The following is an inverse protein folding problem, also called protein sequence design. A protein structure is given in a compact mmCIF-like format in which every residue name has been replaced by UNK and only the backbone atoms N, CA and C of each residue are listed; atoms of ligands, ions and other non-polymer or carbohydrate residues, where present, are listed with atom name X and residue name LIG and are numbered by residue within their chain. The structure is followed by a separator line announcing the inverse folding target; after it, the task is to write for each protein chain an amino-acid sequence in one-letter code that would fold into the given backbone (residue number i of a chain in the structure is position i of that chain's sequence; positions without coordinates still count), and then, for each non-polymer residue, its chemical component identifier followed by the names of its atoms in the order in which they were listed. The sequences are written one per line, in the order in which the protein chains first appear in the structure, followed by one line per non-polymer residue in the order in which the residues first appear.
data_IF_283788035795
#
_entry.id   IF_283788035795
#
_cell.length_a   1.000
_cell.length_b   1.000
_cell.length_c   1.000
_cell.angle_alpha   90.00
_cell.angle_beta   90.00
_cell.angle_gamma   90.00
#
_symmetry.space_group_name_H-M   'P 1'
#
loop_
_entity.id
_entity.type
_entity.pdbx_description
1 polymer ?
#
# COMPACT_ATOMS: atom_id res chain seq x y z
N UNK A 1 25.78 3.43 -0.87
CA UNK A 1 25.31 4.29 -2.04
C UNK A 1 26.46 5.63 -1.68
N UNK A 2 26.68 5.93 -3.06
CA UNK A 2 28.07 6.94 -2.86
C UNK A 2 27.44 8.19 -3.51
N UNK A 3 27.87 9.38 -2.92
CA UNK A 3 27.18 10.79 -3.23
C UNK A 3 28.14 11.31 -4.37
N UNK A 4 27.79 11.75 -5.47
CA UNK A 4 27.38 12.08 -6.77
C UNK A 4 27.66 13.47 -7.00
N UNK A 5 28.59 14.26 -7.90
CA UNK A 5 29.02 15.83 -7.52
C UNK A 5 27.94 16.47 -8.89
N UNK A 6 28.15 15.51 -9.40
CA UNK A 6 27.37 15.93 -11.24
C UNK A 6 26.24 15.75 -11.20
N UNK A 7 24.80 16.33 -12.11
CA UNK A 7 23.74 15.91 -12.31
C UNK A 7 23.77 15.16 -13.54
N UNK A 8 24.79 15.22 -14.17
CA UNK A 8 25.05 14.44 -15.62
C UNK A 8 25.61 12.90 -15.26
N UNK A 9 26.22 12.38 -13.76
CA UNK A 9 25.99 11.18 -13.48
C UNK A 9 24.73 10.49 -12.81
N UNK A 10 24.15 11.50 -12.83
CA UNK A 10 22.63 10.78 -12.03
C UNK A 10 22.08 9.93 -12.70
N UNK A 11 21.92 8.46 -12.20
CA UNK A 11 21.17 7.48 -12.98
C UNK A 11 20.16 7.28 -12.36
N UNK A 12 18.47 6.65 -13.19
CA UNK A 12 17.82 6.48 -12.66
C UNK A 12 17.86 5.37 -11.69
N UNK A 13 16.98 5.08 -10.37
CA UNK A 13 17.30 5.33 -9.06
C UNK A 13 17.86 5.26 -8.27
N UNK A 14 18.92 6.72 -8.46
CA UNK A 14 19.32 7.40 -7.61
C UNK A 14 18.49 8.31 -6.48
N UNK A 15 19.14 8.06 -5.15
CA UNK A 15 18.35 9.36 -4.17
C UNK A 15 18.47 10.67 -4.44
N UNK A 16 17.92 11.85 -4.30
CA UNK A 16 18.04 13.16 -3.90
C UNK A 16 17.17 13.53 -3.25
N UNK A 17 18.54 14.68 -2.46
CA UNK A 17 17.89 15.44 -0.84
C UNK A 17 17.97 16.83 -1.87
N UNK A 18 16.93 17.74 -1.61
CA UNK A 18 16.52 18.72 -2.05
C UNK A 18 16.07 19.73 -0.98
N UNK A 19 16.38 21.19 -1.26
CA UNK A 19 15.12 22.18 -0.69
C UNK A 19 13.81 22.54 -1.71
N UNK A 20 13.14 22.13 -1.68
CA UNK A 20 11.85 22.61 -2.23
C UNK A 20 11.12 23.78 -1.28
N UNK A 21 11.29 24.95 -2.20
CA UNK A 21 10.92 26.63 -1.68
C UNK A 21 9.41 26.90 -1.70
N UNK A 22 8.82 25.81 -2.65
CA UNK A 22 7.50 26.03 -2.01
C UNK A 22 6.67 24.79 -1.17
N UNK A 23 7.64 24.04 -0.06
CA UNK A 23 7.47 23.37 0.96
C UNK A 23 7.13 24.06 1.90
N UNK A 24 6.17 24.38 2.79
CA UNK A 24 6.12 25.16 4.07
C UNK A 24 6.36 24.13 5.12
N UNK A 25 7.50 23.11 5.23
CA UNK A 25 7.63 22.63 6.24
C UNK A 25 8.97 23.12 6.31
N UNK A 26 9.46 23.10 7.37
CA UNK A 26 11.22 23.97 7.68
C UNK A 26 12.43 22.93 7.29
N UNK A 27 13.04 23.24 7.16
CA UNK A 27 14.04 22.05 7.10
C UNK A 27 14.53 21.19 7.91
N UNK A 28 14.72 19.93 7.95
CA UNK A 28 15.12 18.94 8.90
C UNK A 28 17.47 19.49 9.54
N UNK A 29 17.52 19.10 10.36
CA UNK A 29 18.60 19.16 10.82
C UNK A 29 19.54 18.72 9.62
N UNK A 30 19.51 18.35 8.69
CA UNK A 30 20.08 17.52 7.57
C UNK A 30 20.40 19.25 6.22
N UNK A 31 19.61 20.41 6.86
CA UNK A 31 19.24 21.15 5.77
C UNK A 31 18.67 20.81 4.62
N UNK A 32 17.78 20.14 4.56
CA UNK A 32 16.86 19.74 3.05
C UNK A 32 15.63 19.80 3.75
N UNK A 33 14.96 19.68 2.92
CA UNK A 33 13.47 19.56 3.04
C UNK A 33 12.32 18.84 2.26
N UNK A 34 13.35 17.99 1.36
CA UNK A 34 12.96 17.00 0.99
C UNK A 34 13.59 15.60 0.42
N UNK A 35 12.96 14.63 -0.15
CA UNK A 35 13.67 13.19 -0.65
C UNK A 35 13.09 12.70 -1.99
N UNK A 36 13.57 12.68 -2.96
CA UNK A 36 12.92 11.90 -3.85
C UNK A 36 13.64 10.78 -4.43
N UNK A 37 13.48 10.27 -6.02
CA UNK A 37 14.47 9.49 -6.39
C UNK A 37 13.94 9.69 -8.07
N UNK A 38 15.39 10.11 -8.51
CA UNK A 38 15.31 10.01 -9.81
C UNK A 38 14.61 8.67 -10.48
N UNK A 39 13.30 9.06 -11.37
CA UNK A 39 12.53 7.67 -12.15
C UNK A 39 12.94 7.66 -13.57
N UNK A 40 13.45 8.68 -14.35
CA UNK A 40 13.75 8.97 -15.52
C UNK A 40 14.51 10.10 -15.61
N UNK A 41 15.36 9.99 -16.30
CA UNK A 41 16.61 10.83 -17.13
C UNK A 41 16.36 12.73 -16.52
N UNK A 42 16.82 13.20 -15.89
CA UNK A 42 16.69 14.17 -15.08
C UNK A 42 15.62 14.88 -14.49
N UNK A 43 14.46 13.65 -14.25
CA UNK A 43 13.21 14.26 -13.30
C UNK A 43 13.67 13.18 -12.17
N UNK A 44 12.92 14.15 -11.03
CA UNK A 44 12.97 13.25 -9.94
C UNK A 44 11.37 13.55 -8.95
N UNK A 45 11.47 12.15 -9.02
CA UNK A 45 9.82 11.89 -8.31
C UNK A 45 9.95 12.33 -6.57
N UNK A 46 9.29 12.98 -5.85
CA UNK A 46 9.40 12.99 -4.42
C UNK A 46 7.79 13.42 -4.12
N UNK A 47 7.37 12.78 -2.87
CA UNK A 47 6.17 13.24 -2.34
C UNK A 47 6.36 14.72 -1.43
N UNK A 48 5.57 15.75 -2.18
CA UNK A 48 5.12 16.96 -1.42
C UNK A 48 4.05 16.83 -0.53
N UNK A 49 4.33 17.23 0.70
CA UNK A 49 3.63 17.49 2.00
C UNK A 49 2.96 18.93 1.83
N UNK A 50 2.09 19.10 1.75
CA UNK A 50 0.64 20.49 1.86
C UNK A 50 0.51 20.34 3.30
N UNK A 51 -0.09 21.57 3.75
CA UNK A 51 -1.10 21.22 5.26
C UNK A 51 -2.02 20.37 4.94
N UNK A 52 -2.60 20.60 3.79
CA UNK A 52 -4.36 19.29 3.44
C UNK A 52 -3.99 18.27 2.59
N UNK A 53 -2.59 17.80 1.90
CA UNK A 53 -2.92 16.87 1.19
C UNK A 53 -1.39 15.90 0.92
N UNK A 54 -0.82 15.03 0.77
CA UNK A 54 0.49 14.52 0.37
C UNK A 54 -0.26 14.26 -1.25
N UNK A 55 0.85 14.80 -2.24
CA UNK A 55 1.18 14.69 -3.55
C UNK A 55 2.34 13.87 -4.02
N UNK A 56 2.77 13.15 -4.65
CA UNK A 56 3.66 12.85 -5.54
C UNK A 56 3.72 13.22 -6.31
N UNK A 57 4.53 14.40 -6.96
CA UNK A 57 5.17 15.37 -7.87
C UNK A 57 6.27 14.90 -8.59
N UNK A 58 6.41 15.12 -10.22
CA UNK A 58 7.45 14.81 -10.64
C UNK A 58 8.57 16.77 -11.09
N UNK A 59 9.17 16.64 -10.48
CA UNK A 59 9.91 17.95 -11.23
C UNK A 59 11.44 17.58 -11.96
N UNK A 60 11.72 18.65 -12.82
CA UNK A 60 13.64 18.31 -13.59
C UNK A 60 14.30 18.63 -12.22
N UNK A 61 14.94 18.50 -12.46
CA UNK A 61 16.42 18.23 -11.48
C UNK A 61 17.06 19.38 -11.92
N UNK A 62 17.02 20.05 -13.01
CA UNK A 62 17.40 20.91 -13.40
C UNK A 62 16.73 22.29 -12.80
N UNK A 63 15.49 22.27 -12.37
CA UNK A 63 14.79 23.18 -11.63
C UNK A 63 14.97 23.48 -9.80
N UNK A 64 15.94 22.48 -9.48
CA UNK A 64 15.73 22.14 -8.16
C UNK A 64 16.67 23.52 -7.54
N UNK A 65 16.35 24.71 -7.33
CA UNK A 65 17.32 25.77 -6.50
C UNK A 65 17.68 25.36 -5.22
N UNK A 66 18.89 25.63 -4.72
CA UNK A 66 19.02 25.42 -3.80
C UNK A 66 20.54 24.39 -3.25
N UNK A 67 20.60 23.97 -2.01
CA UNK A 67 21.16 22.18 -1.71
C UNK A 67 21.20 21.47 -2.48
N UNK A 68 21.02 20.71 -2.98
CA UNK A 68 21.22 19.47 -3.57
C UNK A 68 22.31 18.19 -3.22
N UNK A 69 21.80 17.47 -2.56
CA UNK A 69 22.73 15.91 -2.72
C UNK A 69 22.31 14.86 -3.57
N UNK A 70 23.16 14.17 -4.35
CA UNK A 70 22.26 12.96 -5.15
C UNK A 70 23.56 11.85 -5.04
N UNK A 71 22.51 10.57 -4.75
CA UNK A 71 23.45 9.28 -3.93
C UNK A 71 23.00 8.55 -4.71
N UNK A 72 23.87 8.01 -5.36
CA UNK A 72 23.57 6.95 -6.74
C UNK A 72 24.03 5.35 -6.15
N UNK A 73 22.88 4.35 -7.05
CA UNK A 73 23.29 2.88 -5.96
C UNK A 73 24.35 2.44 -7.08
N UNK A 74 25.25 1.24 -6.40
CA UNK A 74 26.59 1.47 -7.09
C UNK A 74 25.96 -0.13 -8.25
N UNK A 75 24.82 -0.32 -7.83
CA UNK A 75 24.23 -1.64 -8.93
C UNK A 75 23.54 -1.04 -9.82
N UNK A 76 24.20 -1.63 -11.38
CA UNK A 76 22.95 -0.97 -12.42
C UNK A 76 21.27 -1.81 -12.06
N UNK A 77 21.80 -3.24 -12.27
CA UNK A 77 20.46 -4.01 -12.27
C UNK A 77 19.35 -3.79 -11.04
N UNK A 78 20.39 -3.40 -9.58
CA UNK A 78 19.38 -2.56 -8.34
C UNK A 78 18.70 -1.24 -8.73
N UNK A 79 19.25 -0.82 -9.52
CA UNK A 79 19.30 0.76 -9.80
C UNK A 79 17.50 0.57 -10.70
N UNK A 80 17.62 -0.35 -11.43
CA UNK A 80 16.44 -0.57 -12.69
C UNK A 80 15.16 -1.01 -11.99
N UNK A 81 15.46 -2.18 -10.74
CA UNK A 81 14.36 -2.99 -9.92
C UNK A 81 13.61 -1.66 -9.70
N UNK A 82 14.59 -0.69 -8.66
CA UNK A 82 14.19 0.41 -7.75
C UNK A 82 13.03 1.10 -8.47
N UNK A 83 13.61 1.55 -9.73
CA UNK A 83 12.78 2.49 -10.95
C UNK A 83 11.79 1.89 -11.29
N UNK A 84 11.75 1.12 -11.74
CA UNK A 84 10.26 0.25 -12.49
C UNK A 84 9.55 0.10 -11.22
N UNK A 85 9.39 -0.32 -9.73
CA UNK A 85 8.58 -0.07 -8.84
C UNK A 85 8.47 1.58 -8.67
N UNK A 86 9.10 2.57 -9.07
CA UNK A 86 8.47 3.86 -8.38
C UNK A 86 7.99 4.00 -9.81
N UNK A 87 7.94 3.81 -10.88
CA UNK A 87 7.56 4.10 -11.85
C UNK A 87 5.99 3.10 -12.29
N UNK A 88 5.79 1.95 -12.03
CA UNK A 88 4.72 1.71 -11.96
C UNK A 88 3.84 2.18 -10.63
N UNK A 89 4.24 2.36 -9.51
CA UNK A 89 3.50 3.17 -8.62
C UNK A 89 3.68 4.59 -8.48
N UNK A 90 4.28 5.28 -9.44
CA UNK A 90 4.01 6.67 -9.87
C UNK A 90 2.50 7.75 -8.87
N UNK A 91 1.45 7.05 -9.08
CA UNK A 91 0.59 7.71 -8.15
C UNK A 91 0.47 7.55 -6.94
N UNK A 92 0.91 6.38 -6.05
CA UNK A 92 0.27 6.38 -4.89
C UNK A 92 2.08 6.74 -3.49
N UNK A 93 1.78 7.77 -3.08
CA UNK A 93 2.58 8.14 -2.08
C UNK A 93 3.11 7.29 -1.06
N UNK A 94 2.02 6.43 -0.58
CA UNK A 94 2.08 5.01 0.34
C UNK A 94 3.05 4.16 -0.11
N UNK A 95 3.15 4.01 -1.35
CA UNK A 95 4.12 2.72 -2.35
C UNK A 95 5.20 3.55 -2.08
N UNK A 96 5.41 4.66 -2.71
CA UNK A 96 6.70 5.77 -2.05
C UNK A 96 7.53 5.55 -1.13
N UNK A 97 7.07 6.00 -0.05
CA UNK A 97 7.09 5.67 1.49
C UNK A 97 7.60 4.18 2.03
N UNK A 98 7.18 3.01 1.29
CA UNK A 98 7.65 1.84 1.16
C UNK A 98 8.88 1.85 0.37
N UNK A 99 8.93 2.06 -0.45
CA UNK A 99 10.25 2.14 -1.66
C UNK A 99 10.93 2.73 -0.93
N UNK A 100 11.19 3.73 -0.57
CA UNK A 100 11.70 4.94 0.29
C UNK A 100 12.88 3.70 1.41
N UNK A 101 11.90 3.21 2.09
CA UNK A 101 11.97 2.50 3.60
C UNK A 101 12.92 1.40 2.79
N UNK A 102 12.21 0.33 2.07
CA UNK A 102 13.21 -0.93 1.23
C UNK A 102 14.99 -0.27 0.82
N UNK A 103 14.63 1.22 0.57
CA UNK A 103 16.11 1.35 -0.25
C UNK A 103 17.15 1.14 1.06
N UNK A 104 16.40 1.65 1.81
CA UNK A 104 17.79 1.89 3.29
C UNK A 104 17.71 0.76 4.02
N UNK A 105 16.63 -0.15 4.30
CA UNK A 105 17.07 -1.64 5.14
C UNK A 105 17.42 -2.76 4.12
N UNK A 106 16.57 -3.06 3.28
CA UNK A 106 16.95 -4.35 2.26
C UNK A 106 16.07 -4.04 0.95
N UNK A 107 16.93 -4.26 0.34
CA UNK A 107 16.77 -3.89 -1.17
C UNK A 107 16.26 -5.05 -2.08
N UNK A 108 16.66 -6.35 -1.71
CA UNK A 108 16.14 -7.34 -1.80
C UNK A 108 14.17 -7.85 -1.92
N UNK A 109 13.71 -6.92 -1.50
CA UNK A 109 12.36 -6.26 -1.71
C UNK A 109 11.91 -5.85 -2.86
N UNK A 110 12.78 -5.21 -4.23
CA UNK A 110 12.59 -4.79 -5.03
C UNK A 110 13.21 -6.12 -6.19
N UNK A 111 13.18 -7.37 -5.33
CA UNK A 111 13.29 -8.51 -6.36
C UNK A 111 11.54 -9.27 -6.62
N UNK A 112 11.18 -9.22 -5.64
CA UNK A 112 9.49 -9.36 -6.01
C UNK A 112 8.84 -8.41 -5.34
N UNK A 113 8.25 -7.02 -5.56
CA UNK A 113 7.57 -5.89 -4.99
C UNK A 113 6.31 -5.92 -4.93
N UNK A 114 6.20 -5.63 -3.98
CA UNK A 114 4.53 -5.34 -3.92
C UNK A 114 4.33 -4.31 -5.16
N UNK A 115 3.52 -4.98 -5.67
CA UNK A 115 2.12 -4.40 -6.87
C UNK A 115 0.74 -4.47 -6.72
N UNK A 116 0.26 -3.48 -6.80
CA UNK A 116 -1.08 -3.13 -6.52
C UNK A 116 -1.83 -3.21 -7.61
N UNK A 117 -2.88 -4.05 -8.18
CA UNK A 117 -3.84 -3.87 -9.08
C UNK A 117 -4.15 -3.27 -9.78
N UNK A 118 -4.15 -3.00 -10.76
CA UNK A 118 -5.18 -1.90 -11.59
C UNK A 118 -6.53 -2.29 -11.98
N UNK A 119 -7.60 -1.49 -10.88
CA UNK A 119 -8.70 -2.07 -10.42
C UNK A 119 -9.77 -1.23 -11.86
N UNK A 120 -9.61 -2.12 -13.12
CA UNK A 120 -10.37 -1.77 -14.24
C UNK A 120 -11.78 -2.28 -14.46
N UNK A 121 -12.46 -1.60 -14.55
CA UNK A 121 -14.34 -2.27 -14.66
C UNK A 121 -14.36 -3.27 -15.75
N UNK A 122 -14.96 -4.63 -14.28
CA UNK A 122 -14.81 -6.17 -15.10
C UNK A 122 -16.38 -5.65 -15.76
N UNK A 123 -15.77 -6.02 -17.35
CA UNK A 123 -17.19 -5.90 -18.45
C UNK A 123 -17.65 -6.78 -18.55
N UNK A 124 -16.29 -7.88 -19.04
CA UNK A 124 -16.67 -9.39 -19.35
C UNK A 124 -17.33 -10.55 -18.38
N UNK A 125 -18.55 -11.41 -18.39
CA UNK A 125 -18.70 -11.85 -17.55
C UNK A 125 -18.38 -13.28 -17.47
N UNK A 126 -17.82 -13.51 -18.73
CA UNK A 126 -17.26 -15.18 -18.89
C UNK A 126 -15.60 -14.51 -17.88
N UNK A 127 -14.77 -13.67 -18.32
CA UNK A 127 -13.45 -13.49 -17.41
C UNK A 127 -13.57 -13.79 -16.41
N UNK A 128 -14.81 -12.52 -15.79
CA UNK A 128 -15.23 -12.72 -14.65
C UNK A 128 -15.80 -14.46 -13.50
N UNK A 129 -16.23 -14.99 -14.49
CA UNK A 129 -16.66 -16.00 -13.98
C UNK A 129 -15.21 -17.04 -13.84
N UNK A 130 -14.58 -17.01 -15.06
CA UNK A 130 -13.16 -17.65 -15.17
C UNK A 130 -12.30 -17.50 -14.06
N UNK A 131 -12.34 -15.82 -13.41
CA UNK A 131 -11.06 -15.48 -12.45
C UNK A 131 -11.84 -16.06 -11.46
N UNK A 132 -12.88 -15.92 -11.01
CA UNK A 132 -13.64 -16.33 -9.75
C UNK A 132 -13.36 -17.22 -9.09
N UNK A 133 -12.97 -18.42 -10.21
CA UNK A 133 -13.02 -20.02 -10.11
C UNK A 133 -11.42 -20.18 -9.85
N UNK A 134 -10.80 -19.27 -10.39
CA UNK A 134 -9.24 -19.49 -10.52
C UNK A 134 -9.12 -18.92 -8.72
N UNK A 135 -10.10 -17.73 -8.59
CA UNK A 135 -9.59 -16.95 -7.18
C UNK A 135 -9.83 -18.26 -6.15
N UNK A 136 -11.07 -18.52 -6.60
CA UNK A 136 -11.34 -19.48 -5.50
C UNK A 136 -10.54 -21.02 -4.82
N UNK A 137 -10.40 -21.80 -6.05
CA UNK A 137 -9.06 -22.65 -6.29
C UNK A 137 -7.63 -22.52 -5.64
N UNK A 138 -7.37 -21.03 -5.67
CA UNK A 138 -5.83 -20.74 -5.20
C UNK A 138 -6.45 -20.33 -3.48
N UNK A 139 -7.67 -19.96 -3.05
CA UNK A 139 -7.51 -19.78 -1.52
C UNK A 139 -7.01 -20.65 -0.21
N UNK A 140 -6.40 -20.21 0.59
CA UNK A 140 -5.90 -20.88 1.94
C UNK A 140 -6.13 -20.40 2.73
N UNK A 141 -7.04 -21.24 4.19
CA UNK A 141 -7.20 -20.71 4.99
C UNK A 141 -6.23 -19.47 5.66
N UNK A 142 -7.06 -18.32 6.30
CA UNK A 142 -5.89 -16.91 6.80
C UNK A 142 -5.57 -16.03 5.40
N UNK A 143 -5.73 -16.37 4.29
CA UNK A 143 -5.99 -15.71 3.41
C UNK A 143 -6.53 -14.31 3.71
N UNK A 144 -6.27 -12.84 3.06
CA UNK A 144 -6.68 -11.74 3.36
C UNK A 144 -7.38 -11.55 2.33
N UNK A 145 -8.74 -11.06 1.86
CA UNK A 145 -9.67 -10.65 0.85
C UNK A 145 -9.43 -9.08 0.94
N UNK A 146 -8.94 -8.31 0.48
CA UNK A 146 -8.99 -6.94 0.21
C UNK A 146 -10.20 -6.89 -0.98
N UNK A 147 -11.41 -6.08 -0.44
CA UNK A 147 -12.21 -5.46 -1.49
C UNK A 147 -12.43 -4.45 -1.77
N UNK A 148 -12.97 -3.72 -2.80
CA UNK A 148 -13.05 -2.67 -2.87
C UNK A 148 -14.70 -2.70 -3.90
N UNK A 149 -15.84 -2.04 -3.08
CA UNK A 149 -17.03 -2.36 -3.95
C UNK A 149 -17.33 -0.94 -4.35
N UNK A 150 -17.63 -1.01 -5.79
CA UNK A 150 -17.90 0.12 -6.74
C UNK A 150 -18.72 0.57 -6.78
N UNK A 151 -20.09 -0.15 -6.44
CA UNK A 151 -21.09 0.56 -6.17
C UNK A 151 -21.12 1.47 -4.45
N UNK A 152 -20.17 1.34 -3.91
CA UNK A 152 -20.64 1.55 -2.57
C UNK A 152 -20.12 3.16 -2.35
N UNK A 153 -20.68 4.25 -1.65
CA UNK A 153 -19.70 5.87 -1.85
C UNK A 153 -18.46 5.57 -0.57
N UNK A 154 -19.59 4.68 0.76
CA UNK A 154 -18.53 4.54 2.00
C UNK A 154 -17.55 4.02 1.42
N UNK A 155 -17.58 2.74 0.45
CA UNK A 155 -15.93 1.85 -0.27
C UNK A 155 -15.15 3.32 -0.75
N UNK A 156 -15.82 3.81 -1.55
CA UNK A 156 -15.23 5.02 -2.45
C UNK A 156 -14.12 5.86 -1.35
N UNK A 157 -15.41 6.75 -0.31
CA UNK A 157 -14.95 7.01 0.57
C UNK A 157 -13.60 6.67 2.03
N UNK A 158 -13.78 5.52 1.92
CA UNK A 158 -12.63 4.86 3.00
C UNK A 158 -11.34 4.62 2.21
N UNK A 159 -11.46 4.38 0.61
CA UNK A 159 -10.37 4.30 0.11
C UNK A 159 -9.55 5.86 -0.56
N UNK A 160 -10.47 6.74 -0.38
CA UNK A 160 -9.63 7.97 -0.12
C UNK A 160 -9.02 8.75 0.43
N UNK A 161 -9.75 8.21 1.81
CA UNK A 161 -8.99 8.77 2.96
C UNK A 161 -7.99 8.22 3.30
N UNK A 162 -8.13 6.87 3.29
CA UNK A 162 -6.54 5.71 3.62
C UNK A 162 -5.44 5.98 2.06
N UNK A 163 -5.76 6.73 1.26
CA UNK A 163 -5.26 6.69 0.09
C UNK A 163 -4.36 5.39 -0.37
N UNK A 164 -5.82 4.44 -0.66
CA UNK A 164 -5.59 3.17 -0.85
C UNK A 164 -6.13 2.58 -2.25
N UNK A 165 -5.82 1.54 -2.54
CA UNK A 165 -7.08 0.94 -3.21
C UNK A 165 -8.29 0.10 -3.06
N UNK A 166 -8.40 -0.43 -1.65
CA UNK A 166 -8.93 -0.95 -1.27
C UNK A 166 -10.22 -0.59 -0.02
N UNK A 167 -11.39 -0.79 0.59
CA UNK A 167 -12.25 -0.17 1.32
C UNK A 167 -12.60 -1.51 2.36
N UNK A 168 -12.33 -2.93 2.22
CA UNK A 168 -13.15 -3.34 3.01
C UNK A 168 -11.72 -4.87 2.95
N UNK A 169 -12.15 -4.86 4.24
CA UNK A 169 -10.77 -6.26 4.09
C UNK A 169 -11.88 -7.59 4.78
N UNK A 170 -11.96 -8.93 4.58
CA UNK A 170 -12.26 -10.39 4.82
C UNK A 170 -11.04 -10.98 4.79
N UNK A 171 -11.40 -12.27 5.73
CA UNK A 171 -10.04 -13.23 5.96
C UNK A 171 -10.94 -14.73 5.59
N UNK A 172 -10.44 -15.20 4.61
CA UNK A 172 -10.56 -16.77 4.67
C UNK A 172 -10.48 -17.75 5.61
N UNK A 173 -11.68 -18.05 5.87
CA UNK A 173 -11.81 -19.79 7.02
C UNK A 173 -11.99 -20.65 6.57
N UNK A 174 -11.61 -20.98 5.40
CA UNK A 174 -11.55 -22.53 4.69
C UNK A 174 -13.29 -23.18 4.26
N UNK A 175 -13.49 -23.65 3.74
CA UNK A 175 -14.78 -24.43 3.17
C UNK A 175 -15.32 -23.22 2.20
N UNK A 176 -14.93 -22.27 1.79
CA UNK A 176 -15.48 -21.54 0.75
C UNK A 176 -16.82 -20.54 2.00
N UNK A 177 -15.97 -20.23 2.74
CA UNK A 177 -16.49 -19.20 3.98
C UNK A 177 -15.14 -17.77 4.47
N UNK A 178 -15.49 -16.71 4.71
CA UNK A 178 -15.04 -15.99 5.28
C UNK A 178 -15.10 -15.25 6.54
N UNK A 179 -14.48 -14.81 7.12
CA UNK A 179 -14.52 -13.78 8.51
C UNK A 179 -14.61 -12.28 8.24
N UNK A 180 -15.52 -11.83 8.39
CA UNK A 180 -15.46 -9.88 8.40
C UNK A 180 -16.14 -9.22 9.23
N UNK A 181 -15.94 -8.14 9.26
CA UNK A 181 -16.96 -7.08 10.48
C UNK A 181 -17.32 -6.38 9.14
N UNK A 182 -18.44 -6.27 9.52
CA UNK A 182 -19.87 -5.92 8.43
C UNK A 182 -20.50 -4.04 9.45
N UNK A 183 -21.45 -4.07 8.86
CA UNK A 183 -22.58 -3.01 9.41
C UNK A 183 -23.12 -3.46 10.77
N UNK A 184 -23.52 -4.54 10.42
CA UNK A 184 -24.38 -5.24 11.40
C UNK A 184 -23.46 -6.33 12.61
N UNK A 185 -21.82 -6.17 12.57
CA UNK A 185 -20.62 -6.84 13.45
C UNK A 185 -20.17 -7.68 12.61
N UNK A 186 -19.37 -8.13 13.64
CA UNK A 186 -18.30 -9.12 12.97
C UNK A 186 -19.04 -10.71 12.53
N UNK A 187 -19.13 -10.90 11.33
CA UNK A 187 -20.13 -12.75 10.91
C UNK A 187 -18.68 -13.60 10.03
N UNK A 188 -19.21 -14.71 10.18
CA UNK A 188 -18.83 -15.17 9.32
C UNK A 188 -20.07 -16.20 8.29
N UNK A 189 -19.25 -15.13 6.69
CA UNK A 189 -20.45 -16.19 5.96
C UNK A 189 -20.01 -16.63 4.81
N UNK A 190 -20.98 -17.18 3.73
CA UNK A 190 -20.26 -18.03 2.38
C UNK A 190 -19.53 -16.74 1.57
N UNK A 191 -18.31 -16.91 1.00
CA UNK A 191 -17.42 -16.49 -0.07
C UNK A 191 -18.03 -15.76 -1.09
N UNK A 192 -19.25 -16.61 -1.50
CA UNK A 192 -20.13 -16.02 -2.96
C UNK A 192 -20.51 -14.76 -2.44
N UNK A 193 -20.80 -14.10 -1.53
CA UNK A 193 -20.83 -12.71 -1.06
C UNK A 193 -20.59 -11.51 -2.10
N UNK A 194 -19.56 -12.11 -2.13
CA UNK A 194 -18.53 -11.59 -3.25
C UNK A 194 -18.10 -11.57 -4.63
N UNK A 195 -19.55 -12.78 -5.18
CA UNK A 195 -19.60 -13.07 -6.28
C UNK A 195 -20.31 -12.16 -7.25
N UNK A 196 -20.13 -10.88 -7.25
CA UNK A 196 -20.52 -10.06 -7.92
C UNK A 196 -19.31 -8.94 -9.09
N UNK A 197 -19.63 -8.76 -10.06
CA UNK A 197 -18.35 -8.03 -10.59
C UNK A 197 -18.55 -6.36 -10.29
N UNK A 198 -19.22 -5.80 -9.38
CA UNK A 198 -18.86 -4.53 -8.56
C UNK A 198 -17.98 -4.66 -7.42
N UNK A 199 -17.69 -6.29 -7.07
CA UNK A 199 -16.64 -6.25 -6.19
C UNK A 199 -15.31 -6.42 -6.91
N UNK A 200 -14.38 -5.61 -6.63
CA UNK A 200 -12.83 -6.28 -6.96
C UNK A 200 -12.02 -6.46 -6.06
N UNK A 201 -11.37 -7.69 -6.35
CA UNK A 201 -11.19 -8.54 -4.80
C UNK A 201 -9.63 -8.49 -5.42
N UNK A 202 -8.67 -8.79 -4.25
CA UNK A 202 -7.70 -9.25 -4.51
C UNK A 202 -7.15 -9.90 -3.03
N UNK A 203 -6.89 -11.39 -3.41
CA UNK A 203 -6.18 -12.14 -2.37
C UNK A 203 -4.71 -11.78 -2.03
N UNK A 204 -4.55 -11.68 -0.87
CA UNK A 204 -2.88 -11.05 0.20
C UNK A 204 -3.01 -12.40 0.97
N UNK A 205 -1.92 -13.01 0.75
CA UNK A 205 -1.35 -14.41 1.44
C UNK A 205 -0.17 -13.79 2.70
N UNK A 206 -0.04 -14.01 3.95
CA UNK A 206 0.92 -13.83 4.31
C UNK A 206 2.33 -14.36 3.96
N UNK A 207 3.27 -13.73 4.04
CA UNK A 207 4.73 -13.89 3.32
C UNK A 207 5.05 -15.10 4.51
N UNK A 208 5.43 -15.28 5.31
CA UNK A 208 6.02 -16.08 5.52
C UNK A 208 4.88 -17.74 5.97
N UNK A 209 5.51 -18.78 5.63
CA UNK A 209 4.91 -19.60 5.70
C UNK A 209 3.89 -19.85 7.16
N UNK A 210 2.90 -20.22 7.15
CA UNK A 210 1.77 -20.33 8.38
C UNK A 210 1.90 -22.23 8.08
N UNK A 211 1.97 -23.11 9.34
CA UNK A 211 1.81 -24.25 9.59
C UNK A 211 0.15 -24.77 9.34
N UNK A 212 -0.44 -25.67 8.99
CA UNK A 212 -1.75 -26.33 8.82
C UNK A 212 -2.08 -25.73 10.99
N UNK A 213 -1.70 -25.82 11.44
CA UNK A 213 -2.18 -25.96 13.00
C UNK A 213 -2.32 -24.18 13.24
N UNK A 214 -0.75 -23.59 12.99
CA UNK A 214 -1.56 -22.01 13.46
C UNK A 214 -2.20 -21.27 12.21
N UNK A 215 -2.87 -21.97 11.19
CA UNK A 215 -3.46 -21.00 10.65
C UNK A 215 -5.20 -21.47 11.07
N UNK A 216 -5.12 -22.74 11.69
CA UNK A 216 -6.09 -22.83 12.35
C UNK A 216 -6.87 -22.73 13.34
N UNK A 217 -5.68 -21.97 14.21
CA UNK A 217 -5.47 -21.53 15.55
C UNK A 217 -6.02 -19.68 15.17
N UNK A 218 -5.82 -19.34 14.54
CA UNK A 218 -5.84 -18.02 13.73
C UNK A 218 -7.80 -18.22 13.44
N UNK A 219 -8.10 -18.84 12.62
CA UNK A 219 -9.06 -19.31 12.20
C UNK A 219 -10.07 -19.38 13.56
N UNK A 220 -9.57 -19.99 14.45
CA UNK A 220 -10.45 -20.24 15.31
C UNK A 220 -11.06 -19.06 16.31
N UNK A 221 -9.57 -18.04 16.52
CA UNK A 221 -9.83 -16.60 17.45
C UNK A 221 -10.43 -15.55 16.75
N UNK A 222 -10.30 -15.82 15.15
CA UNK A 222 -11.43 -15.27 14.47
C UNK A 222 -12.66 -15.59 14.90
N UNK A 223 -12.70 -17.03 14.70
CA UNK A 223 -14.58 -17.34 14.82
C UNK A 223 -15.43 -16.62 16.48
N UNK A 224 -14.33 -17.08 17.43
CA UNK A 224 -14.91 -16.31 18.72
C UNK A 224 -14.99 -15.00 18.88
N UNK A 225 -14.61 -14.14 17.67
CA UNK A 225 -15.36 -12.36 17.70
C UNK A 225 -16.38 -12.63 16.42
N UNK A 226 -17.53 -13.67 16.39
CA UNK A 226 -18.60 -13.64 15.84
C UNK A 226 -19.55 -12.74 16.70
N UNK A 227 -20.38 -12.04 16.29
CA UNK A 227 -21.32 -11.37 16.51
C UNK A 227 -20.99 -10.13 17.40
N UNK A 228 -19.68 -9.91 17.71
CA UNK A 228 -19.08 -8.59 18.52
C UNK A 228 -19.82 -7.04 17.47
N UNK A 229 -19.87 -6.55 17.93
CA UNK A 229 -20.57 -5.42 17.83
C UNK A 229 -19.54 -4.25 16.65
N UNK A 230 -20.02 -3.55 15.78
CA UNK A 230 -19.15 -3.20 14.80
C UNK A 230 -18.26 -1.96 15.03
N UNK A 231 -17.18 -2.05 15.41
CA UNK A 231 -16.42 -0.70 15.77
C UNK A 231 -16.74 0.83 15.05
N UNK A 232 -17.95 1.30 14.69
CA UNK A 232 -18.22 2.40 14.73
C UNK A 232 -17.32 4.13 14.86
N UNK A 233 -17.39 4.28 16.26
CA UNK A 233 -16.36 5.01 17.04
C UNK A 233 -14.98 5.15 16.79
N UNK A 234 -14.47 3.25 16.45
CA UNK A 234 -13.05 3.76 16.26
C UNK A 234 -12.98 3.69 14.45
N UNK A 235 -13.90 3.53 13.65
CA UNK A 235 -14.05 3.81 12.65
C UNK A 235 -14.00 5.28 12.17
N UNK A 236 -14.69 5.92 12.85
CA UNK A 236 -14.83 7.39 12.90
C UNK A 236 -13.57 8.27 13.28
N UNK A 237 -12.92 7.97 14.23
CA UNK A 237 -12.05 8.02 15.05
C UNK A 237 -10.35 7.83 14.38
N UNK A 238 -10.46 6.97 13.94
CA UNK A 238 -9.08 6.86 12.36
C UNK A 238 -9.44 7.96 11.60
N UNK A 239 -10.75 8.17 11.02
CA UNK A 239 -10.69 8.64 9.92
C UNK A 239 -10.76 10.21 10.00
N UNK A 240 -11.21 10.62 10.82
CA UNK A 240 -10.31 11.85 11.91
C UNK A 240 -8.96 12.08 12.36
N UNK A 241 -8.47 10.62 12.92
CA UNK A 241 -7.12 10.92 12.67
C UNK A 241 -6.19 11.07 11.64
N UNK A 242 -6.95 10.62 10.60
CA UNK A 242 -5.79 10.59 8.91
C UNK A 242 -6.06 11.62 8.18
N UNK A 243 -7.38 12.51 8.64
CA UNK A 243 -7.54 14.01 8.27
C UNK A 243 -7.14 14.35 8.67
N UNK A 244 -6.91 14.70 9.86
CA UNK A 244 -6.37 15.84 11.23
C UNK A 244 -4.81 15.90 11.94
N UNK A 245 -4.86 14.23 12.28
CA UNK A 245 -3.29 14.27 12.84
C UNK A 245 -1.98 13.78 11.66
N UNK A 246 -1.62 14.88 11.59
CA UNK A 246 -0.63 15.33 10.08
C UNK A 246 0.38 14.17 10.31
N UNK A 247 1.49 13.88 11.47
CA UNK A 247 2.71 13.42 11.54
C UNK A 247 2.67 12.77 12.84
N UNK A 248 3.70 11.46 12.08
CA UNK A 248 4.06 10.25 13.30
C UNK A 248 3.86 9.25 12.75
N UNK A 249 2.26 8.34 12.63
CA UNK A 249 1.75 7.41 12.35
C UNK A 249 2.59 6.40 11.44
N UNK A 250 3.66 7.13 10.66
CA UNK A 250 3.99 6.11 9.53
C UNK A 250 5.22 5.15 10.20
N UNK A 251 4.83 4.19 10.53
CA UNK A 251 5.86 3.11 10.72
C UNK A 251 6.78 2.88 11.77
N UNK A 252 7.41 3.89 12.89
CA UNK A 252 8.23 3.82 13.15
C UNK A 252 7.61 3.62 14.61
N UNK A 253 6.56 3.81 15.02
CA UNK A 253 5.78 3.31 16.21
C UNK A 253 5.02 2.09 16.12
N UNK A 254 4.49 0.81 17.49
CA UNK A 254 4.24 -0.21 17.54
C UNK A 254 3.18 0.03 15.99
N UNK A 255 3.04 -1.03 15.98
CA UNK A 255 1.61 -1.64 15.33
C UNK A 255 0.48 -1.35 16.00
N UNK A 256 -0.04 -0.69 16.07
CA UNK A 256 -1.48 -0.38 16.68
C UNK A 256 -2.97 -1.59 16.20
N UNK A 257 -2.78 -2.57 16.50
CA UNK A 257 -4.18 -3.37 15.78
C UNK A 257 -5.55 -1.94 15.84
N UNK A 258 -5.56 -1.46 16.90
CA UNK A 258 -7.23 -0.53 16.93
C UNK A 258 -7.22 0.32 15.52
N UNK A 259 -6.01 0.61 14.92
CA UNK A 259 -6.00 1.78 13.60
C UNK A 259 -5.47 1.22 12.26
N UNK A 260 -5.87 -0.10 12.27
CA UNK A 260 -5.87 -0.73 10.74
C UNK A 260 -6.86 -0.43 10.22
N UNK A 261 -6.15 -0.16 8.90
CA UNK A 261 -7.52 0.00 7.66
C UNK A 261 -6.93 -1.23 6.81
N UNK A 262 -8.03 -1.68 5.64
CA UNK A 262 -7.25 -2.17 4.70
C UNK A 262 -5.92 -2.36 3.98
N UNK A 263 -5.53 -1.01 3.52
CA UNK A 263 -4.74 -0.73 3.07
C UNK A 263 -3.32 -0.66 3.82
N UNK A 264 -3.47 -0.85 5.38
CA UNK A 264 -2.16 -0.80 5.78
C UNK A 264 -1.73 -2.21 6.15
N UNK A 265 -2.30 -3.85 5.83
CA UNK A 265 -1.87 -4.69 5.13
C UNK A 265 -0.97 -5.06 4.51
N UNK A 266 -1.27 -4.15 3.48
CA UNK A 266 -0.82 -4.01 1.80
C UNK A 266 0.60 -3.21 2.00
N UNK A 267 0.28 -1.71 2.61
CA UNK A 267 1.47 -1.30 2.54
C UNK A 267 2.56 -1.42 4.00
N UNK A 268 2.70 -2.54 4.94
CA UNK A 268 3.48 -3.29 5.85
C UNK A 268 4.31 -4.25 5.23
N UNK A 269 4.10 -4.75 3.82
CA UNK A 269 5.24 -5.61 3.31
C UNK A 269 5.18 -7.10 3.53
N UNK A 270 4.16 -7.48 4.76
CA UNK A 270 3.85 -8.40 5.23
C UNK A 270 3.26 -9.49 4.10
N UNK A 271 2.50 -8.82 3.62
CA UNK A 271 1.62 -9.57 3.02
C UNK A 271 1.59 -9.55 1.11
N UNK A 272 1.51 -10.41 0.20
CA UNK A 272 1.65 -10.59 -1.02
C UNK A 272 0.19 -10.94 -1.74
N UNK A 273 0.53 -10.11 -2.94
CA UNK A 273 -0.69 -10.34 -3.64
C UNK A 273 -0.84 -11.79 -4.36
N UNK A 274 -1.68 -12.81 -4.37
CA UNK A 274 -1.81 -14.33 -4.78
C UNK A 274 -2.59 -14.62 -6.27
N UNK A 275 -3.71 -13.42 -5.97
CA UNK A 275 -4.54 -13.37 -7.18
C UNK A 275 -4.98 -11.93 -7.15
N UNK A 276 -6.05 -11.53 -8.30
CA UNK A 276 -6.61 -10.55 -8.24
C UNK A 276 -7.98 -10.32 -9.03
N UNK A 277 -9.25 -10.14 -8.96
CA UNK A 277 -10.44 -9.69 -10.08
C UNK A 277 -10.82 -8.13 -9.59
#
# INVERSE_FOLDING_TARGET
MAEIKSIEEAVPGSIVFFMDAKNRMPPQKSGFSQIGIIHQKGKVLYVRKTIWRRKLLEKELSEIKGPLSIYSLKDLEESKKITRFFNINIMNCRMFDLGMRYIKRDTTFFDKPLLLPKLNKIVDQDDFIKKWNLLKSNLKPVDLLLIYDTSSIVSWLIKTIDNGIWSHVAGYTGDGTVWEAISSGAVERPLEVYKNSKYHIGVYRFREELSDQEAAEIVSKARERIGQPYGYLTLLWIGWLRLFKRNSFLFEGEFDPWKITPNDFVYSGLWWLVEFI
#
